data_IF_018861494473
#
_entry.id   IF_018861494473
#
_cell.length_a   1.000
_cell.length_b   1.000
_cell.length_c   1.000
_cell.angle_alpha   90.00
_cell.angle_beta   90.00
_cell.angle_gamma   90.00
#
_symmetry.space_group_name_H-M   'P 1'
#
loop_
_entity.id
_entity.type
_entity.pdbx_description
1 polymer ?
#
# COMPACT_ATOMS: atom_id res chain seq x y z
N UNK A 1 -51.21 7.38 0.33
CA UNK A 1 -49.53 7.90 -0.27
C UNK A 1 -49.01 6.19 0.21
N UNK A 2 -48.70 5.49 -1.12
CA UNK A 2 -48.04 4.21 -0.85
C UNK A 2 -46.61 4.96 -0.49
N UNK A 3 -45.98 4.53 0.49
CA UNK A 3 -44.58 4.94 1.05
C UNK A 3 -43.89 3.85 0.05
N UNK A 4 -43.58 4.22 -0.42
CA UNK A 4 -42.14 3.22 -1.29
C UNK A 4 -40.86 2.89 -0.32
N UNK A 5 -41.11 1.40 -0.23
CA UNK A 5 -40.15 0.58 0.43
C UNK A 5 -38.84 1.23 0.07
N UNK A 6 -37.86 1.67 0.31
CA UNK A 6 -36.70 2.11 -0.20
C UNK A 6 -35.63 0.81 0.08
N UNK A 7 -35.51 0.04 -1.17
CA UNK A 7 -34.96 -1.33 -1.30
C UNK A 7 -33.53 -1.03 -0.64
N UNK A 8 -32.91 -1.12 0.73
CA UNK A 8 -31.76 -0.49 1.26
C UNK A 8 -30.93 -1.60 0.32
N UNK A 9 -30.31 -1.27 -1.00
CA UNK A 9 -29.70 -2.04 -1.72
C UNK A 9 -28.73 -2.64 -0.83
N UNK A 10 -28.10 -4.08 -0.08
CA UNK A 10 -27.02 -4.39 0.50
C UNK A 10 -26.08 -3.79 0.20
N UNK A 11 -25.04 -3.09 1.76
CA UNK A 11 -23.95 -3.24 1.14
C UNK A 11 -22.84 -3.97 0.03
N UNK A 12 -22.07 -4.08 -1.20
CA UNK A 12 -21.66 -5.35 -1.54
C UNK A 12 -20.48 -5.85 -0.30
N UNK A 13 -20.87 -6.94 0.02
CA UNK A 13 -19.19 -7.80 0.41
C UNK A 13 -18.26 -7.51 0.01
N UNK A 14 -17.41 -7.31 1.64
CA UNK A 14 -16.09 -6.81 1.08
C UNK A 14 -14.99 -8.24 0.72
N UNK A 15 -14.50 -7.75 -0.49
CA UNK A 15 -13.96 -8.44 -1.21
C UNK A 15 -12.62 -8.26 -1.62
N UNK A 16 -11.56 -8.95 -2.27
CA UNK A 16 -10.50 -8.66 -2.70
C UNK A 16 -11.28 -7.86 -4.06
N UNK A 17 -12.07 -8.68 -5.05
CA UNK A 17 -12.26 -7.93 -6.41
C UNK A 17 -13.25 -6.92 -6.14
N UNK A 18 -14.19 -6.28 -5.54
CA UNK A 18 -14.88 -5.27 -4.91
C UNK A 18 -13.49 -4.44 -4.59
N UNK A 19 -12.56 -4.47 -3.67
CA UNK A 19 -11.35 -3.14 -3.33
C UNK A 19 -11.05 -3.15 -4.43
N UNK A 20 -10.17 -3.72 -5.42
CA UNK A 20 -9.84 -3.49 -6.84
C UNK A 20 -10.62 -2.88 -7.58
N UNK A 21 -11.86 -3.13 -7.47
CA UNK A 21 -12.83 -1.83 -8.58
C UNK A 21 -12.95 -0.77 -7.67
N UNK A 22 -12.83 -0.82 -6.53
CA UNK A 22 -13.16 0.78 -6.16
C UNK A 22 -11.75 1.08 -6.11
N UNK A 23 -10.52 0.54 -6.11
CA UNK A 23 -9.26 1.62 -6.55
C UNK A 23 -8.96 1.45 -7.75
N UNK A 24 -9.42 1.20 -8.72
CA UNK A 24 -9.65 1.73 -10.36
C UNK A 24 -10.29 2.52 -10.94
N UNK A 25 -11.84 2.40 -9.87
CA UNK A 25 -12.56 4.08 -10.21
C UNK A 25 -11.72 5.05 -9.19
N UNK A 26 -11.03 4.98 -7.80
CA UNK A 26 -10.09 6.31 -7.43
C UNK A 26 -9.16 6.36 -8.19
N UNK A 27 -8.26 5.68 -8.85
CA UNK A 27 -7.47 6.15 -9.99
C UNK A 27 -8.16 7.03 -11.41
N UNK A 28 -9.64 6.29 -11.64
CA UNK A 28 -10.04 7.22 -12.70
C UNK A 28 -10.42 8.23 -12.59
N UNK A 29 -10.73 8.27 -11.36
CA UNK A 29 -11.65 9.72 -10.76
C UNK A 29 -10.16 10.93 -11.17
N UNK A 30 -9.06 10.25 -10.30
CA UNK A 30 -7.99 11.41 -9.90
C UNK A 30 -7.04 11.35 -11.58
N UNK A 31 -7.70 10.70 -11.83
CA UNK A 31 -6.94 10.63 -13.81
C UNK A 31 -7.43 11.51 -14.82
N UNK A 32 -8.63 12.23 -14.36
CA UNK A 32 -9.16 13.06 -15.11
C UNK A 32 -8.91 14.55 -14.63
N UNK A 33 -8.21 15.60 -15.43
CA UNK A 33 -7.80 16.40 -15.56
C UNK A 33 -8.54 17.74 -15.28
N UNK A 34 -10.06 17.50 -15.62
CA UNK A 34 -11.30 18.06 -15.68
C UNK A 34 -12.18 17.46 -14.65
N UNK A 35 -12.28 16.65 -14.06
CA UNK A 35 -12.98 15.87 -12.79
C UNK A 35 -12.58 15.96 -11.48
N UNK A 36 -10.82 15.88 -11.19
CA UNK A 36 -10.28 16.23 -10.27
C UNK A 36 -10.39 17.58 -9.65
N UNK A 37 -11.16 17.75 -8.50
CA UNK A 37 -11.65 18.71 -7.68
C UNK A 37 -13.04 18.99 -7.73
N UNK A 38 -13.73 18.70 -8.71
CA UNK A 38 -15.17 18.23 -8.43
C UNK A 38 -16.32 17.83 -8.00
N UNK A 39 -15.95 16.71 -7.80
CA UNK A 39 -16.65 15.69 -6.94
C UNK A 39 -15.83 15.33 -5.76
N UNK A 40 -14.82 16.38 -4.76
CA UNK A 40 -14.86 15.99 -3.18
C UNK A 40 -15.25 15.05 -2.92
N UNK A 41 -16.79 15.35 -2.31
CA UNK A 41 -17.93 14.45 -1.78
C UNK A 41 -18.19 13.21 -2.26
N UNK A 42 -17.47 12.66 -3.88
CA UNK A 42 -17.82 11.60 -4.54
C UNK A 42 -16.04 10.98 -3.93
N UNK A 43 -15.24 11.51 -4.30
CA UNK A 43 -13.74 11.12 -3.52
C UNK A 43 -13.85 10.56 -2.18
N UNK A 44 -14.53 11.51 -1.44
CA UNK A 44 -14.47 11.17 0.32
C UNK A 44 -15.34 9.87 0.79
N UNK A 45 -16.44 9.55 -0.53
CA UNK A 45 -17.35 8.44 -0.32
C UNK A 45 -16.88 7.13 -0.71
N UNK A 46 -15.79 7.29 -1.69
CA UNK A 46 -14.84 6.68 -2.02
C UNK A 46 -14.10 5.52 -1.52
N UNK A 47 -13.16 6.67 -0.63
CA UNK A 47 -12.18 6.54 0.04
C UNK A 47 -12.89 6.01 1.79
N UNK A 48 -13.81 6.61 1.93
CA UNK A 48 -14.70 5.99 3.37
C UNK A 48 -15.12 4.68 2.80
N UNK A 49 -15.57 4.02 1.45
CA UNK A 49 -15.85 3.24 0.88
C UNK A 49 -14.43 1.98 1.19
N UNK A 50 -12.98 2.10 0.99
CA UNK A 50 -11.65 1.66 0.42
C UNK A 50 -11.77 1.50 1.80
N UNK A 51 -11.49 2.28 2.59
CA UNK A 51 -11.37 2.71 4.01
C UNK A 51 -12.50 0.97 4.91
N UNK A 52 -13.51 1.47 4.44
CA UNK A 52 -14.28 0.18 5.18
C UNK A 52 -14.23 -1.03 4.49
N UNK A 53 -14.05 -1.29 3.41
CA UNK A 53 -13.87 -2.53 2.48
C UNK A 53 -12.54 -3.00 3.38
N UNK A 54 -11.58 -2.37 3.65
CA UNK A 54 -10.09 -2.74 4.17
C UNK A 54 -10.19 -3.10 5.49
N UNK A 55 -10.94 -2.40 6.28
CA UNK A 55 -11.08 -2.42 7.90
C UNK A 55 -11.65 -3.92 7.99
N UNK A 56 -12.83 -4.56 7.01
CA UNK A 56 -13.77 -5.33 7.20
C UNK A 56 -12.54 -6.58 6.60
N UNK A 57 -11.67 -6.24 5.84
CA UNK A 57 -10.83 -7.72 5.19
C UNK A 57 -9.85 -8.02 6.26
N UNK A 58 -9.37 -6.81 7.13
CA UNK A 58 -8.45 -7.08 8.12
C UNK A 58 -8.90 -7.34 9.19
N UNK A 59 -10.58 -7.27 9.59
CA UNK A 59 -10.76 -7.70 11.10
C UNK A 59 -11.09 -9.08 10.59
N UNK A 60 -11.30 -9.76 9.83
CA UNK A 60 -12.22 -11.20 9.28
C UNK A 60 -10.34 -12.05 9.49
N UNK A 61 -9.33 -11.19 8.82
CA UNK A 61 -8.05 -12.00 8.78
C UNK A 61 -7.45 -11.62 10.56
N UNK A 62 -7.70 -11.04 10.99
CA UNK A 62 -6.38 -10.99 12.54
C UNK A 62 -7.35 -11.34 13.53
N UNK A 63 -8.60 -11.09 13.44
CA UNK A 63 -9.94 -11.66 14.82
C UNK A 63 -10.67 -12.15 14.27
N UNK A 64 -10.51 -13.38 13.81
CA UNK A 64 -11.92 -14.55 13.43
C UNK A 64 -12.65 -14.36 15.06
N UNK A 65 -13.75 -13.93 15.33
CA UNK A 65 -14.99 -13.56 16.26
C UNK A 65 -14.62 -12.94 17.34
N UNK A 66 -13.97 -11.89 17.62
CA UNK A 66 -14.04 -11.21 18.49
C UNK A 66 -14.42 -9.77 18.51
N UNK A 67 -15.73 -9.18 19.07
CA UNK A 67 -16.26 -7.81 19.25
C UNK A 67 -15.02 -6.92 19.64
N UNK A 68 -14.76 -6.34 18.80
CA UNK A 68 -13.45 -4.92 19.15
C UNK A 68 -14.72 -3.70 19.26
N UNK A 69 -15.12 -3.88 20.93
CA UNK A 69 -15.90 -2.52 21.20
C UNK A 69 -14.54 -1.67 20.73
N UNK A 70 -15.97 -0.67 19.48
CA UNK A 70 -15.48 0.60 19.84
C UNK A 70 -14.49 1.42 21.28
N UNK A 71 -13.30 1.95 20.73
CA UNK A 71 -13.09 2.50 21.96
C UNK A 71 -13.95 3.77 22.75
N UNK A 72 -14.76 3.15 23.71
CA UNK A 72 -14.92 3.90 24.90
C UNK A 72 -13.99 4.97 25.89
N UNK A 73 -13.88 6.14 24.55
CA UNK A 73 -13.04 7.10 25.74
C UNK A 73 -13.99 7.49 26.36
N UNK A 74 -13.34 7.44 27.90
CA UNK A 74 -14.07 8.53 28.85
C UNK A 74 -14.27 10.20 28.39
N UNK A 75 -15.15 10.70 29.13
CA UNK A 75 -15.09 12.35 28.81
C UNK A 75 -13.67 13.06 28.90
N UNK A 76 -13.16 14.17 28.35
CA UNK A 76 -12.64 14.75 28.09
C UNK A 76 -12.35 15.53 29.15
N UNK A 77 -11.78 14.76 30.29
CA UNK A 77 -11.62 15.73 31.57
C UNK A 77 -9.99 16.22 31.71
N UNK A 78 -9.53 17.71 31.93
CA UNK A 78 -8.20 17.74 32.12
C UNK A 78 -7.65 18.60 30.76
N UNK A 79 -6.46 19.02 31.52
CA UNK A 79 -5.76 19.77 30.18
C UNK A 79 -5.51 18.48 29.13
N UNK A 80 -4.70 18.89 27.84
CA UNK A 80 -4.16 18.58 26.68
C UNK A 80 -2.73 17.65 27.05
N UNK A 81 -2.55 16.98 27.00
CA UNK A 81 -1.01 15.73 27.23
C UNK A 81 -0.64 15.70 26.33
N UNK A 82 0.82 15.59 26.01
CA UNK A 82 1.44 14.86 24.89
C UNK A 82 2.38 14.14 25.40
N UNK A 83 1.95 12.46 25.18
CA UNK A 83 2.55 11.39 25.66
C UNK A 83 3.23 10.66 24.67
N UNK A 84 4.44 9.78 24.84
CA UNK A 84 5.51 9.62 23.56
C UNK A 84 5.64 8.09 23.82
N UNK A 85 5.73 6.87 23.52
CA UNK A 85 6.29 5.55 23.78
C UNK A 85 7.21 5.02 22.57
N UNK A 86 8.22 4.63 23.15
CA UNK A 86 9.37 4.34 22.25
C UNK A 86 9.11 2.57 22.20
N UNK A 87 9.19 1.80 20.99
CA UNK A 87 9.34 0.34 21.11
C UNK A 87 10.14 0.05 20.28
N UNK A 88 11.24 -0.62 20.84
CA UNK A 88 12.28 -1.22 20.27
C UNK A 88 11.79 -2.63 19.33
N UNK A 89 12.28 -2.69 18.07
CA UNK A 89 12.25 -3.52 16.94
C UNK A 89 13.25 -5.00 17.26
N UNK A 90 12.88 -6.25 17.40
CA UNK A 90 13.59 -7.47 17.67
C UNK A 90 14.52 -7.63 16.75
N UNK A 91 15.40 -7.01 15.77
CA UNK A 91 16.34 -7.36 15.03
C UNK A 91 17.26 -7.39 14.84
N UNK A 92 17.96 -8.05 15.87
CA UNK A 92 18.89 -8.46 16.76
C UNK A 92 18.75 -10.42 16.61
N UNK A 93 17.06 -10.65 17.14
CA UNK A 93 16.77 -11.47 17.15
C UNK A 93 16.24 -12.12 15.64
N UNK A 94 15.46 -11.05 14.82
CA UNK A 94 15.00 -12.29 13.78
C UNK A 94 15.65 -11.28 12.83
N UNK A 95 16.74 -10.88 11.98
CA UNK A 95 17.42 -9.89 10.89
C UNK A 95 17.09 -10.40 9.69
N UNK A 96 16.19 -11.28 9.47
CA UNK A 96 15.92 -11.70 8.28
C UNK A 96 14.25 -10.85 8.08
N UNK A 97 13.82 -10.26 9.37
CA UNK A 97 12.12 -10.46 8.70
C UNK A 97 11.80 -9.19 9.02
N UNK A 98 11.22 -8.75 8.04
CA UNK A 98 11.23 -7.16 7.84
C UNK A 98 9.89 -6.78 8.10
N UNK A 99 10.06 -6.02 9.50
CA UNK A 99 9.15 -5.71 10.61
C UNK A 99 8.48 -4.43 9.99
N UNK A 100 9.90 -3.09 9.67
CA UNK A 100 9.17 -2.07 8.69
C UNK A 100 8.24 -2.18 7.69
N UNK A 101 8.38 -2.95 6.77
CA UNK A 101 7.53 -3.58 5.85
C UNK A 101 6.11 -4.25 6.12
N UNK A 102 6.02 -5.02 7.54
CA UNK A 102 4.65 -5.31 8.29
C UNK A 102 4.12 -4.09 8.46
N UNK A 103 4.61 -3.40 9.71
CA UNK A 103 4.22 -1.93 10.66
C UNK A 103 3.80 -1.36 9.32
N UNK A 104 4.26 -0.69 8.17
CA UNK A 104 3.72 0.34 7.29
C UNK A 104 2.66 -0.51 6.05
N UNK A 105 2.80 -1.61 5.67
CA UNK A 105 2.06 -2.48 4.68
C UNK A 105 2.20 -1.63 3.38
N UNK A 106 1.03 -1.77 2.38
CA UNK A 106 0.76 -0.86 1.17
C UNK A 106 0.22 0.27 0.98
N UNK A 107 1.92 1.14 0.87
CA UNK A 107 1.94 2.72 0.79
C UNK A 107 1.57 2.91 2.28
N UNK A 108 1.99 2.48 2.95
CA UNK A 108 2.06 3.05 4.42
C UNK A 108 0.49 3.22 5.21
N UNK A 109 -0.31 2.17 4.37
CA UNK A 109 -1.93 2.24 4.75
C UNK A 109 -1.66 1.60 6.21
N UNK A 110 -1.30 0.74 6.68
CA UNK A 110 -1.16 -0.39 7.41
C UNK A 110 -1.43 0.51 8.90
N UNK A 111 -0.22 1.06 8.69
CA UNK A 111 0.19 1.86 9.71
C UNK A 111 -0.38 3.28 10.14
N UNK A 112 -1.32 3.96 8.51
CA UNK A 112 -2.00 4.88 8.36
C UNK A 112 -3.62 4.82 8.98
N UNK A 113 -4.21 3.27 9.06
CA UNK A 113 -5.28 2.67 9.61
C UNK A 113 -4.81 2.74 11.45
N UNK A 114 -3.87 2.36 11.58
CA UNK A 114 -3.63 1.56 12.99
C UNK A 114 -3.84 3.09 13.66
N UNK A 115 -2.92 4.20 13.15
CA UNK A 115 -3.00 5.90 13.86
C UNK A 115 -4.49 6.06 13.63
N UNK A 116 -5.42 5.41 12.67
CA UNK A 116 -6.78 5.89 12.58
C UNK A 116 -8.02 5.11 13.43
N UNK A 117 -7.73 4.00 14.11
CA UNK A 117 -7.87 3.35 14.82
C UNK A 117 -7.71 3.46 16.21
N UNK A 118 -6.36 4.12 16.74
CA UNK A 118 -5.97 4.01 18.00
C UNK A 118 -6.15 5.80 18.13
N UNK A 119 -6.06 6.70 17.42
CA UNK A 119 -6.09 8.27 17.08
C UNK A 119 -4.45 8.36 17.47
N UNK A 120 -3.79 7.52 18.03
CA UNK A 120 -1.88 8.06 18.19
C UNK A 120 -1.49 7.91 16.32
N UNK A 121 -0.31 8.40 16.76
CA UNK A 121 0.64 8.59 15.56
C UNK A 121 1.86 7.70 15.57
N UNK A 122 2.13 6.72 14.93
CA UNK A 122 3.25 5.91 14.77
C UNK A 122 4.13 5.99 13.35
N UNK A 123 4.95 6.38 14.19
CA UNK A 123 6.58 6.41 13.25
C UNK A 123 7.56 5.49 13.53
N UNK A 124 8.00 5.28 12.57
CA UNK A 124 8.90 4.24 12.32
C UNK A 124 10.21 4.93 12.55
N UNK A 125 11.28 4.64 13.20
CA UNK A 125 12.45 5.48 13.52
C UNK A 125 13.62 4.29 13.64
N UNK A 126 15.07 4.78 13.84
CA UNK A 126 16.10 4.15 13.88
C UNK A 126 17.14 4.19 13.01
N UNK A 127 18.20 3.32 13.31
CA UNK A 127 18.51 2.61 12.31
C UNK A 127 18.17 1.71 11.20
N UNK A 128 18.71 1.28 10.01
CA UNK A 128 17.97 0.67 9.04
C UNK A 128 16.56 1.04 8.54
N UNK A 129 15.82 2.11 9.31
CA UNK A 129 14.35 2.96 9.28
C UNK A 129 14.26 3.00 7.80
N UNK A 130 15.45 3.32 6.81
CA UNK A 130 14.66 4.01 5.35
C UNK A 130 15.73 2.78 4.49
N UNK A 131 14.44 2.76 3.49
CA UNK A 131 15.05 1.32 2.19
C UNK A 131 15.88 1.60 2.15
N UNK A 132 17.04 2.60 1.80
CA UNK A 132 18.10 2.71 1.27
C UNK A 132 19.29 3.39 2.59
N UNK A 133 19.79 1.88 2.43
CA UNK A 133 21.05 2.00 3.43
C UNK A 133 22.04 3.40 3.26
N UNK A 134 22.22 3.36 1.88
CA UNK A 134 23.66 4.76 1.52
C UNK A 134 23.30 5.63 1.69
N UNK A 135 21.78 6.04 2.06
CA UNK A 135 21.12 7.69 1.96
C UNK A 135 21.25 8.09 3.24
N UNK A 136 20.74 6.87 4.05
CA UNK A 136 20.74 6.68 5.75
C UNK A 136 21.98 7.47 6.49
N UNK A 137 23.10 6.85 5.96
CA UNK A 137 24.13 6.50 6.01
C UNK A 137 24.24 8.25 5.95
N UNK A 138 23.86 8.53 4.63
CA UNK A 138 24.86 10.43 4.05
C UNK A 138 23.73 11.45 5.01
N UNK A 139 22.24 11.02 5.61
CA UNK A 139 21.46 11.80 6.13
C UNK A 139 21.84 11.47 7.58
N UNK A 140 22.32 10.57 8.36
CA UNK A 140 23.24 10.42 9.77
C UNK A 140 23.65 11.56 10.03
N UNK A 141 23.79 12.23 11.75
CA UNK A 141 24.06 13.90 12.35
C UNK A 141 23.47 14.85 11.71
N UNK A 142 22.53 14.94 10.93
CA UNK A 142 21.92 16.16 10.54
C UNK A 142 20.37 16.39 11.37
N UNK A 143 20.03 17.61 11.48
CA UNK A 143 19.19 17.81 12.27
C UNK A 143 17.91 17.40 12.08
N UNK A 144 16.87 17.29 12.85
CA UNK A 144 16.13 16.37 12.67
C UNK A 144 16.09 14.52 12.31
N UNK A 145 17.75 13.94 11.95
CA UNK A 145 17.97 12.88 11.78
C UNK A 145 18.43 12.32 12.95
N UNK A 146 18.88 12.47 13.75
CA UNK A 146 19.40 12.25 14.98
C UNK A 146 19.07 11.00 15.75
N UNK A 147 17.90 10.32 15.62
CA UNK A 147 17.29 9.15 15.48
C UNK A 147 17.50 8.08 14.58
N UNK A 148 18.85 8.65 13.36
CA UNK A 148 19.63 7.18 12.73
C UNK A 148 20.56 6.46 13.81
N UNK A 149 21.07 7.47 14.91
CA UNK A 149 21.94 6.87 15.77
C UNK A 149 21.19 5.82 16.76
N UNK A 150 19.83 5.40 16.96
CA UNK A 150 19.16 4.62 17.86
C UNK A 150 19.06 3.59 16.65
N UNK A 151 19.06 2.57 18.08
CA UNK A 151 18.41 1.30 17.44
C UNK A 151 17.21 1.26 16.94
N UNK A 152 16.37 0.12 15.45
CA UNK A 152 15.49 0.40 15.10
C UNK A 152 14.38 0.11 15.80
N UNK A 153 13.27 1.15 16.27
CA UNK A 153 12.01 0.94 16.95
C UNK A 153 11.30 2.16 16.64
N UNK A 154 9.87 2.27 16.57
CA UNK A 154 8.28 2.59 17.07
C UNK A 154 8.23 3.32 17.53
N UNK A 155 7.93 4.82 17.25
CA UNK A 155 7.61 5.31 18.13
C UNK A 155 6.38 5.92 18.16
N UNK A 156 5.18 5.71 18.91
CA UNK A 156 3.78 6.19 19.10
C UNK A 156 4.11 7.88 20.20
N UNK A 157 3.19 8.39 19.29
CA UNK A 157 2.45 10.05 20.06
C UNK A 157 1.23 9.82 20.22
N UNK A 158 0.96 10.66 21.20
CA UNK A 158 -0.95 10.55 21.61
C UNK A 158 -0.67 11.92 22.03
N UNK A 159 -1.81 12.62 21.49
CA UNK A 159 -2.55 14.21 21.65
C UNK A 159 -3.39 14.16 22.37
N UNK A 160 -3.72 14.23 23.73
CA UNK A 160 -5.27 14.02 24.41
C UNK A 160 -5.23 14.53 25.60
N UNK A 161 -6.53 14.46 26.67
CA UNK A 161 -6.58 14.10 28.18
C UNK A 161 -5.53 12.90 28.13
N UNK A 162 -5.11 13.38 29.48
CA UNK A 162 -4.40 12.60 30.38
C UNK A 162 -5.06 10.76 30.42
N UNK A 163 -6.23 10.84 31.05
CA UNK A 163 -7.00 9.77 30.69
C UNK A 163 -7.05 9.19 29.60
N UNK A 164 -7.65 9.74 28.42
CA UNK A 164 -7.53 8.81 27.20
C UNK A 164 -6.51 8.75 26.15
N UNK A 165 -5.38 9.68 26.44
CA UNK A 165 -4.07 9.69 26.29
C UNK A 165 -3.51 8.06 26.21
N UNK A 166 -3.65 7.62 27.99
CA UNK A 166 -3.22 6.33 28.34
C UNK A 166 -3.95 5.45 27.77
N UNK A 167 -5.36 5.22 28.11
CA UNK A 167 -6.02 4.00 27.08
C UNK A 167 -6.02 4.44 25.59
N UNK A 168 -5.37 5.04 24.25
CA UNK A 168 -4.90 4.87 23.65
C UNK A 168 -3.79 4.50 23.43
N UNK A 169 -2.80 4.98 23.92
CA UNK A 169 -1.61 4.64 23.89
C UNK A 169 -1.46 3.14 24.66
N UNK A 170 -2.07 2.28 25.22
CA UNK A 170 -2.02 1.34 25.60
C UNK A 170 -2.63 0.45 24.37
N UNK A 171 -3.26 0.40 24.06
CA UNK A 171 -4.25 -0.06 22.50
C UNK A 171 -3.09 -0.20 21.55
N UNK A 172 -2.77 0.79 21.24
CA UNK A 172 -1.67 1.22 20.51
C UNK A 172 -0.37 0.54 20.12
N UNK A 173 0.21 0.67 21.49
CA UNK A 173 1.75 -0.56 22.00
C UNK A 173 1.01 -2.03 21.93
N UNK A 174 0.17 -2.38 22.44
CA UNK A 174 -0.71 -3.81 22.27
C UNK A 174 -0.44 -3.77 20.72
N UNK A 175 -1.47 -3.14 19.95
CA UNK A 175 -1.36 -3.86 18.77
C UNK A 175 -0.29 -3.78 17.67
N UNK A 176 1.15 -2.19 18.35
CA UNK A 176 2.21 -2.40 17.55
C UNK A 176 3.38 -3.64 17.86
N UNK A 177 2.97 -4.40 19.49
CA UNK A 177 3.67 -5.12 19.87
C UNK A 177 2.91 -6.69 19.37
N UNK A 178 1.64 -6.71 18.72
CA UNK A 178 1.29 -8.15 17.99
C UNK A 178 2.15 -8.33 16.77
N UNK A 179 2.50 -6.62 15.75
CA UNK A 179 3.49 -6.51 14.83
C UNK A 179 4.43 -7.53 14.75
N UNK A 180 5.51 -6.80 16.08
CA UNK A 180 6.95 -7.39 16.27
C UNK A 180 6.78 -8.95 16.76
N UNK A 181 6.31 -9.53 16.63
CA UNK A 181 6.03 -10.79 16.82
C UNK A 181 6.14 -11.30 15.77
N UNK A 182 7.19 -12.15 14.82
CA UNK A 182 6.97 -12.76 13.38
C UNK A 182 6.53 -13.75 13.79
N UNK A 183 5.74 -13.61 12.54
CA UNK A 183 4.39 -14.95 12.49
C UNK A 183 5.32 -15.77 11.72
N UNK A 184 4.83 -17.29 12.10
CA UNK A 184 5.62 -18.49 10.55
C UNK A 184 5.43 -18.60 10.05
N UNK A 185 6.23 -18.76 8.29
CA UNK A 185 6.01 -18.46 7.56
C UNK A 185 4.67 -19.50 6.58
N UNK A 186 3.49 -18.75 5.94
CA UNK A 186 2.52 -19.40 5.73
C UNK A 186 1.03 -19.47 6.32
N UNK A 187 1.65 -19.05 7.81
CA UNK A 187 0.73 -18.76 8.81
C UNK A 187 -0.31 -17.11 8.65
N UNK A 188 0.94 -16.37 8.41
CA UNK A 188 0.68 -15.07 8.56
C UNK A 188 -0.12 -14.17 7.21
N UNK A 189 -1.68 -14.43 8.27
CA UNK A 189 -3.02 -14.13 7.03
C UNK A 189 -2.61 -12.29 6.96
N UNK A 190 -1.92 -11.68 7.80
CA UNK A 190 -2.04 -10.18 7.42
C UNK A 190 -0.67 -10.30 6.54
N UNK A 191 0.49 -10.82 6.12
CA UNK A 191 1.18 -10.63 5.40
C UNK A 191 0.80 -10.94 3.79
N UNK A 192 -0.23 -12.21 3.77
CA UNK A 192 -1.04 -12.46 2.51
C UNK A 192 -2.09 -11.23 2.34
N UNK A 193 -2.17 -10.44 2.81
CA UNK A 193 -3.73 -9.61 2.67
C UNK A 193 -2.85 -8.22 2.43
N UNK A 194 -1.53 -7.56 3.28
CA UNK A 194 -0.90 -6.82 2.83
C UNK A 194 0.10 -6.93 1.20
N UNK A 195 0.36 -8.33 1.07
CA UNK A 195 0.99 -8.42 -0.48
C UNK A 195 -0.46 -8.50 -1.77
N UNK A 196 -1.11 -8.89 -1.19
CA UNK A 196 -2.69 -9.27 -2.33
C UNK A 196 -2.91 -7.69 -2.75
N UNK A 197 -2.71 -6.46 -1.93
CA UNK A 197 -3.15 -5.70 -1.75
C UNK A 197 -1.97 -4.86 -2.02
N UNK A 198 -1.41 -5.02 -2.18
CA UNK A 198 0.03 -4.46 -3.15
C UNK A 198 0.08 -4.69 -4.23
N UNK A 199 -0.64 -5.97 -4.66
CA UNK A 199 -0.34 -6.26 -6.16
C UNK A 199 -2.02 -5.58 -6.84
N UNK A 200 -3.00 -5.70 -6.50
CA UNK A 200 -3.69 -5.27 -6.50
C UNK A 200 -3.47 -3.54 -7.04
N UNK A 201 -2.81 -2.39 -5.86
CA UNK A 201 -2.31 -1.43 -6.01
C UNK A 201 -1.13 -1.33 -7.62
N UNK A 202 -0.54 -2.49 -7.69
CA UNK A 202 0.42 -2.46 -8.64
C UNK A 202 -0.24 -3.11 -9.91
N UNK A 203 -1.55 -2.93 -9.89
CA UNK A 203 -2.08 -3.98 -11.23
C UNK A 203 -1.33 -5.43 -11.73
N UNK A 204 -0.84 -5.97 -10.68
CA UNK A 204 -0.35 -7.19 -11.32
C UNK A 204 -0.95 -8.62 -10.28
N UNK A 205 -2.31 -7.41 -9.44
CA UNK A 205 -3.08 -8.81 -9.00
C UNK A 205 -3.87 -9.45 -10.18
N UNK A 206 -3.96 -11.00 -9.90
CA UNK A 206 -4.71 -12.01 -10.83
C UNK A 206 -5.84 -12.96 -10.05
N UNK A 207 -6.87 -12.53 -10.30
CA UNK A 207 -7.80 -14.03 -9.58
C UNK A 207 -7.69 -15.35 -9.74
N UNK A 208 -7.33 -15.53 -9.01
CA UNK A 208 -7.25 -17.21 -8.26
C UNK A 208 -8.67 -18.17 -8.01
N UNK A 209 -9.89 -17.36 -8.47
CA UNK A 209 -10.87 -17.76 -8.15
C UNK A 209 -12.18 -17.88 -9.70
N UNK A 210 -11.63 -17.14 -10.54
CA UNK A 210 -12.24 -17.04 -12.10
C UNK A 210 -12.04 -17.93 -12.69
N UNK A 211 -12.51 -18.99 -12.99
CA UNK A 211 -12.20 -20.20 -14.01
C UNK A 211 -11.85 -19.25 -15.29
N UNK A 212 -10.79 -19.38 -15.61
CA UNK A 212 -10.37 -18.83 -17.12
C UNK A 212 -11.16 -19.35 -17.63
N UNK A 213 -12.06 -18.80 -18.82
CA UNK A 213 -12.13 -19.40 -20.48
C UNK A 213 -10.64 -19.43 -21.28
N UNK A 214 -10.21 -20.32 -21.20
CA UNK A 214 -8.93 -21.11 -21.89
C UNK A 214 -9.35 -20.28 -23.18
N UNK A 215 -8.87 -19.43 -23.45
CA UNK A 215 -8.48 -18.52 -24.75
C UNK A 215 -7.87 -16.84 -24.16
N UNK A 216 -6.22 -16.37 -24.72
CA UNK A 216 -5.61 -16.35 -25.54
C UNK A 216 -4.13 -16.03 -25.46
N UNK A 217 -3.07 -17.19 -25.28
CA UNK A 217 -1.83 -16.76 -25.71
C UNK A 217 -1.88 -17.00 -27.10
N UNK A 218 -2.19 -15.48 -27.90
CA UNK A 218 -1.71 -14.55 -29.02
C UNK A 218 -0.72 -13.84 -28.65
N UNK A 219 0.51 -13.96 -29.11
CA UNK A 219 1.45 -13.60 -29.91
C UNK A 219 1.07 -12.09 -29.97
N UNK A 220 2.13 -11.52 -29.59
CA UNK A 220 2.55 -10.04 -29.73
C UNK A 220 2.29 -9.77 -31.66
N UNK A 221 2.71 -8.35 -31.80
CA UNK A 221 2.04 -7.69 -33.41
C UNK A 221 3.13 -8.54 -34.02
N UNK A 222 3.00 -9.68 -34.53
CA UNK A 222 3.62 -10.13 -35.84
C UNK A 222 3.24 -9.11 -37.37
N UNK A 223 3.97 -7.91 -37.53
CA UNK A 223 4.09 -7.48 -38.74
C UNK A 223 4.18 -8.49 -40.00
N UNK A 224 2.42 -8.53 -40.99
CA UNK A 224 2.65 -9.25 -41.70
C UNK A 224 3.43 -8.47 -43.07
N UNK A 225 4.44 -9.52 -43.63
CA UNK A 225 5.47 -9.43 -44.66
C UNK A 225 3.94 -9.50 -45.91
N UNK A 226 4.15 -8.43 -46.77
CA UNK A 226 3.38 -8.64 -48.22
C UNK A 226 4.35 -9.45 -48.67
N UNK A 227 3.68 -9.97 -50.23
CA UNK A 227 4.36 -10.96 -51.10
C UNK A 227 4.58 -10.03 -52.59
N UNK A 228 5.85 -9.31 -52.46
CA UNK A 228 5.78 -8.74 -53.46
C UNK A 228 6.56 -9.62 -54.89
N UNK A 229 5.43 -9.53 -56.17
CA UNK A 229 6.03 -10.17 -57.26
C UNK A 229 7.02 -9.44 -58.04
N UNK A 230 7.78 -10.36 -58.60
CA UNK A 230 9.11 -10.04 -59.92
C UNK A 230 9.16 -9.03 -60.60
N UNK A 231 10.11 -8.01 -60.14
CA UNK A 231 10.36 -6.79 -61.11
C UNK A 231 11.80 -6.89 -61.39
N UNK A 232 12.13 -6.91 -62.81
CA UNK A 232 13.39 -6.93 -63.00
C UNK A 232 14.57 -5.64 -63.26
N UNK A 233 15.77 -5.97 -62.80
CA UNK A 233 16.66 -4.61 -62.47
C UNK A 233 17.29 -4.18 -63.71
N UNK A 234 17.39 -2.65 -63.84
CA UNK A 234 18.02 -1.64 -64.92
C UNK A 234 19.43 -1.92 -64.31
N UNK A 235 20.06 -1.53 -65.42
CA UNK A 235 21.67 -1.90 -65.93
C UNK A 235 22.52 -1.47 -64.60
N UNK A 236 23.73 -1.46 -64.61
CA UNK A 236 24.66 -0.72 -64.13
C UNK A 236 25.48 0.48 -64.67
N UNK A 237 25.92 1.59 -63.98
CA UNK A 237 26.55 2.60 -64.14
C UNK A 237 27.75 2.66 -63.98
N UNK A 238 29.54 2.07 -64.59
CA UNK A 238 30.18 2.25 -64.11
C UNK A 238 31.03 3.08 -63.11
N UNK A 239 32.27 2.83 -62.55
CA UNK A 239 32.87 3.84 -61.67
C UNK A 239 34.43 4.50 -62.34
N UNK A 240 34.65 5.70 -62.29
CA UNK A 240 35.69 5.73 -62.95
C UNK A 240 37.08 5.77 -62.24
N UNK A 241 37.91 5.26 -62.67
CA UNK A 241 39.42 4.89 -62.38
C UNK A 241 40.43 6.17 -61.38
N UNK A 242 41.26 5.46 -60.47
CA UNK A 242 42.19 6.74 -59.95
C UNK A 242 43.15 6.53 -60.52
N UNK A 243 44.34 7.18 -61.12
CA UNK A 243 45.38 6.34 -61.67
C UNK A 243 46.88 6.28 -60.69
N UNK A 244 47.67 5.73 -60.84
CA UNK A 244 48.92 5.52 -60.23
C UNK A 244 49.58 5.99 -59.71
N UNK A 245 50.47 6.01 -58.40
CA UNK A 245 51.66 6.63 -58.95
C UNK A 245 52.39 5.64 -58.39
N UNK A 246 54.52 5.59 -58.76
CA UNK A 246 55.22 4.92 -58.58
C UNK A 246 55.96 4.94 -57.80
N UNK A 247 56.72 4.19 -56.72
CA UNK A 247 57.82 3.79 -56.20
C UNK A 247 58.27 6.02 -55.53
#
# INVERSE_FOLDING_TARGET
MMVGEIEVKERPRPSPDYLMQLLNEKKLMTSLPNLCGIFTHLERLLDEEINRVRKDMYNDTVSGLVDKHPLELPEAHGPIVHLQEKLFVPVKEYPDYNFVGRILGPRGLTAKQLEAETGCKIMVRGKSSMRDKKKEEQNRGKPNWEHLNEDLHVLITVEDTQARAEIKMRRAVEEVKKLLVPAAEGEDNLKKMQLMELAILNGTYRDTNVKAPAAAAAQGPRLIAAPAGQVLPPAALRPPTRPARPS
#
